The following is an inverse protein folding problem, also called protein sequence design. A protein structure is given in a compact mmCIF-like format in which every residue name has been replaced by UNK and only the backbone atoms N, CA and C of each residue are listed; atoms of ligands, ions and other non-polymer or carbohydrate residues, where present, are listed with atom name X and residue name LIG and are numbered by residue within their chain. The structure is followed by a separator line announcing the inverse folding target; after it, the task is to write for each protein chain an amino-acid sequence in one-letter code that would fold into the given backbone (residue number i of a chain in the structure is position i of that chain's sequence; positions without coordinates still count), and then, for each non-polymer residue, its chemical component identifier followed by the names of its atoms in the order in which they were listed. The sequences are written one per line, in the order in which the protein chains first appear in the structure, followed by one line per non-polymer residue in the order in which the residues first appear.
data_IF_705977332643
#
_entry.id   IF_705977332643
#
_cell.length_a   1.000
_cell.length_b   1.000
_cell.length_c   1.000
_cell.angle_alpha   90.00
_cell.angle_beta   90.00
_cell.angle_gamma   90.00
#
_symmetry.space_group_name_H-M   'P 1'
#
loop_
_entity.id
_entity.type
_entity.pdbx_description
1 polymer ?
#
# COMPACT_ATOMS: atom_id res chain seq x y z
N UNK A 1 3.96 5.25 -14.18
CA UNK A 1 3.81 3.86 -14.94
C UNK A 1 4.51 4.44 -16.02
N UNK A 2 5.60 3.70 -16.97
CA UNK A 2 6.60 4.34 -17.63
C UNK A 2 6.30 4.01 -19.13
N UNK A 3 5.26 2.74 -19.10
CA UNK A 3 3.92 2.72 -20.03
C UNK A 3 3.33 4.10 -20.65
N UNK A 4 2.66 4.36 -18.98
CA UNK A 4 1.77 5.26 -19.91
C UNK A 4 2.14 6.57 -20.49
N UNK A 5 3.50 7.60 -19.71
CA UNK A 5 4.67 8.18 -20.10
C UNK A 5 4.96 8.28 -21.56
N UNK A 6 5.12 7.05 -22.36
CA UNK A 6 5.38 6.32 -23.62
C UNK A 6 4.41 6.27 -24.33
N UNK A 7 2.65 6.11 -24.65
CA UNK A 7 1.63 5.96 -25.02
C UNK A 7 1.05 7.72 -25.09
N UNK A 8 1.20 8.24 -24.61
CA UNK A 8 1.18 9.42 -24.26
C UNK A 8 1.96 10.66 -25.15
N UNK A 9 3.36 10.14 -26.05
CA UNK A 9 4.01 10.76 -26.32
C UNK A 9 3.41 9.73 -27.74
N UNK A 10 3.28 9.33 -27.63
CA UNK A 10 3.11 8.40 -29.36
C UNK A 10 1.87 8.83 -30.13
N UNK A 11 1.70 8.28 -31.26
CA UNK A 11 0.88 8.94 -32.02
C UNK A 11 -0.72 7.65 -31.53
N UNK A 12 -0.97 6.75 -30.76
CA UNK A 12 -1.85 5.97 -30.33
C UNK A 12 -2.17 6.79 -29.20
N UNK A 13 -1.76 7.91 -28.33
CA UNK A 13 -2.54 8.58 -27.41
C UNK A 13 -2.62 7.70 -26.26
N UNK A 14 -3.82 8.74 -25.32
CA UNK A 14 -4.05 8.19 -23.94
C UNK A 14 -4.56 7.06 -24.19
N UNK A 15 -5.41 7.03 -25.09
CA UNK A 15 -6.16 5.81 -25.16
C UNK A 15 -5.59 4.19 -25.23
N UNK A 16 -4.65 4.57 -26.09
CA UNK A 16 -3.76 3.31 -26.15
C UNK A 16 -3.71 2.54 -25.02
N UNK A 17 -3.37 3.47 -23.60
CA UNK A 17 -2.92 2.65 -22.34
C UNK A 17 -3.91 1.93 -21.63
N UNK A 18 -5.62 2.45 -21.95
CA UNK A 18 -7.16 1.67 -21.46
C UNK A 18 -6.99 0.36 -21.97
N UNK A 19 -6.74 0.35 -23.41
CA UNK A 19 -6.97 -0.98 -24.24
C UNK A 19 -5.82 -1.68 -23.67
N UNK A 20 -4.13 -1.50 -23.86
CA UNK A 20 -2.80 -1.91 -23.06
C UNK A 20 -3.87 -2.74 -21.68
N UNK A 21 -4.20 -1.78 -20.52
CA UNK A 21 -4.48 -2.17 -19.27
C UNK A 21 -5.44 -3.11 -19.32
N UNK A 22 -6.52 -3.17 -19.98
CA UNK A 22 -7.30 -4.14 -20.04
C UNK A 22 -7.39 -5.26 -20.49
N UNK A 23 -6.37 -5.18 -21.58
CA UNK A 23 -6.29 -7.04 -22.24
C UNK A 23 -5.52 -7.83 -21.23
N UNK A 24 -4.31 -6.63 -20.35
CA UNK A 24 -3.52 -7.43 -19.45
C UNK A 24 -4.37 -8.03 -18.12
N UNK A 25 -5.32 -6.98 -17.39
CA UNK A 25 -6.02 -7.56 -16.92
C UNK A 25 -7.32 -8.69 -16.99
N UNK A 26 -7.40 -8.63 -18.57
CA UNK A 26 -8.37 -9.90 -19.06
C UNK A 26 -7.65 -11.20 -18.90
N UNK A 27 -6.63 -10.84 -19.51
CA UNK A 27 -5.48 -12.32 -19.63
C UNK A 27 -5.54 -13.06 -17.76
N UNK A 28 -4.60 -11.69 -17.11
CA UNK A 28 -4.70 -12.43 -15.77
C UNK A 28 -6.42 -12.47 -15.21
N UNK A 29 -7.38 -12.27 -15.19
CA UNK A 29 -8.61 -12.81 -15.03
C UNK A 29 -8.90 -13.82 -15.71
N UNK A 30 -8.65 -14.67 -16.97
CA UNK A 30 -8.70 -15.94 -17.36
C UNK A 30 -7.40 -16.59 -16.71
N UNK A 31 -6.30 -16.27 -16.27
CA UNK A 31 -5.44 -17.08 -15.59
C UNK A 31 -6.34 -17.40 -14.34
N UNK A 32 -6.45 -16.49 -13.73
CA UNK A 32 -6.92 -16.98 -12.43
C UNK A 32 -8.20 -17.30 -12.19
N UNK A 33 -9.36 -17.23 -13.03
CA UNK A 33 -10.35 -18.34 -13.13
C UNK A 33 -9.83 -19.56 -13.54
N UNK A 34 -9.05 -20.15 -14.50
CA UNK A 34 -8.72 -21.70 -14.07
C UNK A 34 -7.63 -21.97 -12.89
N UNK A 35 -6.72 -21.21 -12.67
CA UNK A 35 -5.82 -22.01 -11.23
C UNK A 35 -6.26 -21.90 -9.77
N UNK A 36 -7.56 -20.74 -9.67
CA UNK A 36 -7.90 -20.47 -8.66
C UNK A 36 -9.08 -21.49 -7.99
N UNK A 37 -8.94 -22.16 -6.68
CA UNK A 37 -10.02 -23.20 -6.24
C UNK A 37 -10.52 -22.51 -4.90
N UNK A 38 -11.51 -22.90 -4.65
CA UNK A 38 -11.71 -22.18 -3.10
C UNK A 38 -11.97 -22.93 -1.87
N UNK A 39 -11.38 -24.47 -2.31
CA UNK A 39 -10.83 -25.34 -1.46
C UNK A 39 -9.48 -25.91 -1.77
N UNK A 40 -8.39 -25.90 -0.53
CA UNK A 40 -6.82 -26.48 -1.21
C UNK A 40 -7.26 -27.71 -1.21
N UNK A 41 -8.13 -28.64 -0.65
CA UNK A 41 -8.66 -30.11 -0.99
C UNK A 41 -8.78 -30.01 -2.17
N UNK A 42 -9.28 -29.00 -3.41
CA UNK A 42 -9.74 -29.22 -4.02
C UNK A 42 -8.83 -28.99 -5.73
N UNK A 43 -7.61 -28.25 -4.85
CA UNK A 43 -6.55 -28.09 -6.09
C UNK A 43 -6.01 -29.32 -6.58
N UNK A 44 -5.74 -29.64 -7.79
CA UNK A 44 -4.75 -30.65 -8.68
C UNK A 44 -3.53 -30.67 -8.74
N UNK A 45 -3.23 -29.57 -7.66
CA UNK A 45 -1.61 -30.00 -7.72
C UNK A 45 -0.67 -29.75 -6.06
N UNK A 46 -2.26 -30.20 -5.24
CA UNK A 46 -1.62 -29.84 -3.86
C UNK A 46 -1.37 -31.10 -3.64
N UNK A 47 0.12 -31.14 -2.66
CA UNK A 47 0.56 -32.56 -2.42
C UNK A 47 -0.04 -33.13 -1.28
N UNK A 48 -0.38 -34.20 -0.87
CA UNK A 48 -1.29 -35.48 0.32
C UNK A 48 0.05 -34.14 2.05
N UNK A 49 1.21 -34.46 1.50
CA UNK A 49 2.43 -33.74 2.53
C UNK A 49 1.78 -32.69 3.16
N UNK A 50 1.73 -31.73 1.73
CA UNK A 50 1.43 -30.26 2.19
C UNK A 50 -0.10 -29.88 2.87
N UNK A 51 -1.10 -30.90 2.20
CA UNK A 51 -2.35 -30.65 2.81
C UNK A 51 -2.18 -30.50 3.97
N UNK A 52 -1.60 -31.94 4.91
CA UNK A 52 -1.83 -32.06 5.98
C UNK A 52 -0.93 -31.43 7.02
N UNK A 53 0.32 -30.61 6.42
CA UNK A 53 1.07 -29.28 7.03
C UNK A 53 -0.28 -28.20 7.07
N UNK A 54 -1.14 -27.95 6.27
CA UNK A 54 -1.87 -27.04 6.46
C UNK A 54 -3.04 -27.24 6.96
N UNK A 55 -3.75 -28.32 7.44
CA UNK A 55 -4.34 -29.16 8.34
C UNK A 55 -4.01 -28.94 9.71
N UNK A 56 -2.54 -29.26 9.96
CA UNK A 56 -2.40 -29.39 11.52
C UNK A 56 -1.88 -28.25 11.74
N UNK A 57 -1.38 -27.07 10.85
CA UNK A 57 -1.45 -25.65 11.86
C UNK A 57 -2.98 -25.17 11.64
N UNK A 58 -4.31 -25.55 10.96
CA UNK A 58 -5.16 -25.38 11.39
C UNK A 58 -5.45 -25.63 12.54
N UNK A 59 -5.36 -25.55 14.18
CA UNK A 59 -5.36 -26.10 15.37
C UNK A 59 -6.91 -26.44 15.20
N UNK A 60 -7.23 -27.37 15.53
CA UNK A 60 -8.20 -28.31 15.97
C UNK A 60 -9.46 -27.52 16.13
N UNK A 61 -9.54 -26.11 16.93
CA UNK A 61 -9.92 -25.15 17.03
C UNK A 61 -11.09 -24.23 16.15
N UNK A 62 -10.36 -24.40 14.60
CA UNK A 62 -11.40 -24.03 13.64
C UNK A 62 -12.16 -25.25 13.15
N UNK A 63 -11.86 -26.28 13.23
CA UNK A 63 -12.75 -27.81 12.95
C UNK A 63 -13.41 -28.14 13.46
N UNK A 64 -13.69 -28.01 14.79
CA UNK A 64 -14.41 -28.63 15.73
C UNK A 64 -15.70 -27.45 15.99
N UNK A 65 -15.37 -25.78 15.60
CA UNK A 65 -15.88 -24.96 15.57
C UNK A 65 -16.76 -24.74 14.16
N UNK A 66 -16.35 -25.46 13.40
CA UNK A 66 -17.17 -25.43 11.60
C UNK A 66 -17.82 -26.12 11.56
N UNK A 67 -17.73 -27.62 12.62
CA UNK A 67 -18.84 -28.27 12.25
C UNK A 67 -20.42 -28.55 13.57
N UNK A 68 -20.07 -27.20 14.82
CA UNK A 68 -21.08 -27.05 15.21
C UNK A 68 -21.46 -25.28 16.17
N UNK A 69 -20.35 -24.76 15.14
CA UNK A 69 -20.99 -22.79 15.46
C UNK A 69 -21.45 -22.50 13.49
N UNK A 70 -22.32 -23.14 13.47
CA UNK A 70 -23.57 -22.39 12.26
C UNK A 70 -24.28 -21.80 13.24
N UNK A 71 -23.85 -21.59 14.40
CA UNK A 71 -24.48 -20.62 15.29
C UNK A 71 -23.68 -19.18 14.38
N UNK A 72 -24.04 -18.13 14.14
CA UNK A 72 -23.58 -16.68 13.98
C UNK A 72 -22.71 -16.31 15.43
N UNK A 73 -21.91 -16.34 16.19
CA UNK A 73 -21.61 -15.87 17.39
C UNK A 73 -21.31 -14.23 16.40
N UNK A 74 -21.59 -12.91 16.62
CA UNK A 74 -21.80 -12.02 15.95
C UNK A 74 -20.43 -11.95 17.12
N UNK A 75 -19.02 -11.42 16.35
CA UNK A 75 -17.95 -10.45 16.57
C UNK A 75 -18.43 -9.63 17.65
N UNK A 76 -17.72 -9.72 18.86
CA UNK A 76 -17.87 -9.00 20.23
C UNK A 76 -17.44 -6.97 19.53
N UNK A 77 -18.30 -6.57 18.53
CA UNK A 77 -17.95 -5.20 18.37
C UNK A 77 -17.86 -4.20 19.05
N UNK A 78 -18.65 -4.32 19.85
CA UNK A 78 -18.39 -3.27 21.34
C UNK A 78 -16.67 -3.52 21.79
N UNK A 79 -16.58 -5.05 22.31
CA UNK A 79 -15.07 -4.88 22.94
C UNK A 79 -14.06 -4.57 22.22
N UNK A 80 -14.15 -5.13 21.01
CA UNK A 80 -13.41 -4.67 19.89
C UNK A 80 -12.82 -3.06 19.74
N UNK A 81 -13.98 -1.95 19.75
CA UNK A 81 -14.30 -0.81 19.71
C UNK A 81 -13.79 -0.38 20.95
N UNK A 82 -13.94 -1.05 22.06
CA UNK A 82 -13.32 -0.45 23.77
C UNK A 82 -11.72 -0.58 23.54
N UNK A 83 -11.33 -1.71 22.48
CA UNK A 83 -9.61 -1.78 22.96
C UNK A 83 -9.01 -0.37 22.15
N UNK A 84 -7.95 -0.09 22.78
CA UNK A 84 -7.14 1.13 22.61
C UNK A 84 -5.88 0.86 21.31
N UNK A 85 -5.77 -0.63 21.65
CA UNK A 85 -4.93 -0.95 20.61
C UNK A 85 -5.33 -0.76 18.86
N UNK A 86 -6.51 -1.49 18.59
CA UNK A 86 -7.14 -0.90 17.91
C UNK A 86 -7.91 0.20 17.18
N UNK A 87 -7.55 1.21 18.18
CA UNK A 87 -7.37 2.20 17.32
C UNK A 87 -6.00 3.11 17.14
N UNK A 88 -5.26 2.90 17.95
CA UNK A 88 -4.11 3.08 17.49
C UNK A 88 -3.52 2.58 16.25
N UNK A 89 -3.81 1.36 15.86
CA UNK A 89 -3.80 0.81 14.27
C UNK A 89 -4.63 1.39 13.93
N UNK A 90 -6.04 1.61 13.56
CA UNK A 90 -6.33 2.00 12.40
C UNK A 90 -6.17 3.99 12.55
N UNK A 91 -5.53 4.50 13.65
CA UNK A 91 -4.91 5.57 13.05
C UNK A 91 -3.55 5.68 12.51
N UNK A 92 -2.85 4.27 12.90
CA UNK A 92 -1.46 4.14 11.87
C UNK A 92 -1.90 3.98 10.51
N UNK A 93 -2.76 3.10 10.29
CA UNK A 93 -3.08 2.94 8.89
C UNK A 93 -3.64 4.25 8.18
N UNK A 94 -4.43 4.73 9.18
CA UNK A 94 -5.03 6.00 8.01
C UNK A 94 -3.56 7.56 8.06
N UNK A 95 -2.75 7.12 8.54
CA UNK A 95 -1.42 8.22 8.75
C UNK A 95 -0.92 7.68 7.34
N UNK A 96 -0.19 6.24 7.42
CA UNK A 96 0.45 6.05 6.38
C UNK A 96 -0.41 5.82 5.11
N UNK A 97 -1.70 5.42 4.79
CA UNK A 97 -2.41 5.90 3.45
C UNK A 97 -2.37 7.30 2.97
N UNK A 98 -2.16 8.91 3.97
CA UNK A 98 -2.23 9.83 3.48
C UNK A 98 -1.14 9.97 3.30
N UNK A 99 -0.10 9.80 3.57
CA UNK A 99 1.52 9.84 3.42
C UNK A 99 1.52 9.28 1.69
N UNK A 100 0.72 7.45 1.63
CA UNK A 100 1.09 7.23 0.22
C UNK A 100 0.59 7.95 -0.55
N UNK A 101 -0.86 8.56 -0.83
CA UNK A 101 -1.75 8.97 -1.24
C UNK A 101 -1.06 10.33 -1.68
N UNK A 102 -0.50 11.13 -0.86
CA UNK A 102 0.34 12.29 -1.06
C UNK A 102 1.27 12.60 -2.13
N UNK A 103 1.79 11.36 -1.32
CA UNK A 103 3.09 10.66 -2.94
C UNK A 103 2.52 10.62 -4.26
N UNK A 104 1.29 9.24 -4.52
CA UNK A 104 0.81 9.21 -5.55
C UNK A 104 0.62 10.59 -6.30
N UNK A 105 -0.17 11.20 -5.72
CA UNK A 105 -0.66 12.54 -6.55
C UNK A 105 0.09 13.64 -6.55
N UNK A 106 1.03 14.04 -6.02
CA UNK A 106 1.77 15.31 -5.44
C UNK A 106 2.96 14.61 -6.53
N UNK A 107 3.53 13.61 -6.18
CA UNK A 107 4.85 13.20 -7.00
C UNK A 107 5.04 13.32 -8.61
N UNK A 108 3.68 12.88 -9.12
CA UNK A 108 3.95 13.11 -10.79
C UNK A 108 3.96 14.90 -11.12
N UNK A 109 2.75 15.48 -10.05
CA UNK A 109 2.57 16.81 -10.95
C UNK A 109 4.34 17.37 -10.29
N UNK A 110 4.62 17.36 -8.94
CA UNK A 110 5.59 18.07 -8.74
C UNK A 110 6.76 18.06 -9.98
N UNK A 111 6.87 16.63 -10.15
CA UNK A 111 7.85 16.67 -11.11
C UNK A 111 7.57 17.01 -12.74
N UNK A 112 6.37 17.14 -13.11
CA UNK A 112 6.15 17.76 -13.92
C UNK A 112 5.87 19.36 -14.13
N UNK A 113 5.09 19.49 -13.10
CA UNK A 113 5.19 21.22 -12.89
C UNK A 113 6.49 22.48 -12.34
N UNK A 114 6.93 21.56 -11.33
CA UNK A 114 8.06 21.92 -10.59
C UNK A 114 9.40 22.37 -11.31
N UNK A 115 9.41 20.48 -11.66
CA UNK A 115 10.92 20.53 -12.26
C UNK A 115 10.74 20.52 -13.75
N UNK A 116 9.53 20.64 -14.62
CA UNK A 116 9.55 20.64 -15.99
C UNK A 116 9.74 19.55 -16.86
N UNK A 117 9.91 18.59 -15.87
CA UNK A 117 10.21 16.87 -16.76
C UNK A 117 9.04 17.21 -17.75
N UNK A 118 9.56 15.93 -19.11
CA UNK A 118 8.68 15.57 -19.75
C UNK A 118 7.78 14.76 -19.26
N UNK A 119 6.34 14.37 -19.84
CA UNK A 119 5.40 13.34 -19.30
C UNK A 119 6.48 11.75 -19.10
N UNK A 120 6.80 11.65 -20.44
CA UNK A 120 7.48 10.48 -20.84
C UNK A 120 8.65 10.18 -18.69
N UNK A 121 9.43 11.17 -19.25
CA UNK A 121 10.38 11.49 -18.03
C UNK A 121 9.76 11.53 -16.28
N UNK A 122 8.84 12.20 -16.31
CA UNK A 122 7.87 11.87 -15.07
C UNK A 122 7.59 10.38 -14.96
N UNK A 123 7.16 9.46 -15.91
CA UNK A 123 6.79 8.26 -15.65
C UNK A 123 7.65 7.06 -15.45
N UNK A 124 9.01 7.65 -15.43
CA UNK A 124 10.45 6.70 -15.28
C UNK A 124 11.01 7.26 -13.65
N UNK A 125 10.64 8.68 -13.55
CA UNK A 125 11.38 9.47 -12.13
C UNK A 125 10.49 8.75 -11.17
N UNK A 126 8.80 8.61 -11.33
CA UNK A 126 7.88 8.39 -10.32
C UNK A 126 7.69 6.86 -10.07
N UNK A 127 8.48 6.03 -10.97
CA UNK A 127 8.53 4.71 -11.05
C UNK A 127 9.84 4.26 -10.22
N UNK A 128 10.89 4.44 -9.69
CA UNK A 128 11.74 4.13 -9.13
C UNK A 128 11.50 4.28 -7.67
N UNK A 129 10.68 5.13 -6.80
CA UNK A 129 10.33 4.96 -5.71
C UNK A 129 9.84 3.96 -5.18
N UNK A 130 8.29 3.30 -6.61
CA UNK A 130 7.81 2.13 -6.47
C UNK A 130 8.41 0.94 -6.54
N UNK A 131 9.44 1.42 -7.32
CA UNK A 131 10.31 -0.22 -7.55
C UNK A 131 11.16 -0.45 -6.37
N UNK A 132 11.55 0.52 -5.41
CA UNK A 132 12.83 0.85 -4.41
C UNK A 132 11.68 -0.17 -3.12
N UNK A 133 10.46 0.58 -2.70
CA UNK A 133 9.28 0.20 -2.05
C UNK A 133 9.03 -1.26 -2.20
N UNK A 134 9.06 -1.99 -3.26
CA UNK A 134 8.55 -3.49 -3.90
C UNK A 134 9.58 -3.96 -3.29
N UNK A 135 10.98 -4.19 -3.95
CA UNK A 135 12.13 -4.69 -3.42
C UNK A 135 12.33 -4.65 -1.92
N UNK A 136 12.26 -3.70 -1.18
CA UNK A 136 12.45 -3.49 0.09
C UNK A 136 11.15 -4.64 0.54
N UNK A 137 10.03 -4.35 0.40
CA UNK A 137 9.17 -5.20 0.94
C UNK A 137 9.04 -6.67 0.49
N UNK A 138 9.83 -7.62 -0.30
CA UNK A 138 10.50 -8.67 -0.77
C UNK A 138 11.49 -9.06 0.29
N UNK A 139 12.72 -7.50 0.47
CA UNK A 139 13.55 -8.32 1.28
C UNK A 139 13.31 -7.96 2.31
N UNK A 140 12.10 -7.32 3.07
CA UNK A 140 12.30 -6.94 4.84
C UNK A 140 11.13 -8.26 4.84
N UNK A 141 10.55 -9.07 4.25
CA UNK A 141 9.77 -10.28 4.57
C UNK A 141 10.70 -11.53 5.26
N UNK A 142 11.29 -12.15 4.68
CA UNK A 142 12.20 -12.94 4.55
C UNK A 142 13.59 -12.70 6.00
N UNK A 143 14.00 -11.42 5.68
CA UNK A 143 14.73 -10.89 6.95
C UNK A 143 14.20 -10.84 8.17
N UNK A 144 12.75 -10.66 8.31
CA UNK A 144 12.26 -10.48 9.59
C UNK A 144 11.99 -11.92 10.40
N UNK A 145 11.81 -13.13 9.39
CA UNK A 145 11.40 -14.63 9.73
C UNK A 145 12.73 -15.33 9.61
N UNK A 146 13.58 -15.25 9.04
CA UNK A 146 14.60 -15.58 8.91
C UNK A 146 15.85 -15.12 10.14
N UNK A 147 15.82 -13.96 10.62
CA UNK A 147 17.01 -13.15 11.06
C UNK A 147 16.40 -13.07 12.18
N UNK A 148 15.07 -12.47 12.58
CA UNK A 148 14.81 -11.72 13.79
C UNK A 148 13.83 -12.33 14.43
N UNK A 149 13.36 -13.45 13.78
CA UNK A 149 12.65 -14.47 14.26
C UNK A 149 13.46 -15.01 15.78
N UNK A 150 14.60 -15.67 15.73
CA UNK A 150 15.72 -15.92 16.24
C UNK A 150 16.16 -15.56 17.45
N UNK A 151 16.32 -13.38 17.82
CA UNK A 151 16.52 -13.28 18.43
C UNK A 151 15.21 -12.61 19.73
N UNK A 152 14.84 -11.81 18.60
CA UNK A 152 13.15 -11.05 19.42
C UNK A 152 12.03 -11.52 19.45
N UNK A 153 11.06 -11.23 20.30
CA UNK A 153 9.95 -11.70 20.03
C UNK A 153 9.03 -11.34 19.38
N UNK A 154 8.08 -11.68 19.04
CA UNK A 154 7.52 -11.65 17.42
C UNK A 154 6.59 -10.08 17.87
N UNK A 155 5.89 -9.71 19.26
CA UNK A 155 5.32 -8.52 19.22
C UNK A 155 6.27 -7.17 19.49
N UNK A 156 7.60 -7.79 19.66
CA UNK A 156 8.28 -6.70 19.91
C UNK A 156 9.00 -6.13 18.34
N UNK A 157 9.12 -6.87 17.84
CA UNK A 157 9.46 -6.51 16.18
C UNK A 157 8.54 -6.16 15.65
N UNK A 158 7.33 -6.47 15.62
CA UNK A 158 6.64 -5.84 14.61
C UNK A 158 5.86 -4.47 15.81
N UNK A 159 6.81 -4.30 16.68
CA UNK A 159 6.50 -2.73 17.29
C UNK A 159 7.46 -1.77 16.52
N UNK A 160 8.32 -2.59 16.44
CA UNK A 160 9.95 -1.91 16.35
C UNK A 160 9.72 -1.38 14.72
N UNK A 161 9.25 -2.23 14.01
CA UNK A 161 9.25 -2.23 12.53
C UNK A 161 8.29 -0.99 12.47
N UNK A 162 7.19 -1.08 13.00
CA UNK A 162 5.95 -0.18 12.96
C UNK A 162 6.64 1.48 13.70
N UNK A 163 7.46 1.19 14.02
CA UNK A 163 8.13 2.53 14.61
C UNK A 163 8.38 3.25 13.73
N UNK A 164 9.78 2.43 13.22
CA UNK A 164 10.81 2.64 12.65
C UNK A 164 10.48 3.13 11.24
N UNK A 165 9.48 2.56 10.66
CA UNK A 165 8.37 3.35 9.79
C UNK A 165 8.18 4.37 9.41
N UNK A 166 7.22 4.72 10.66
CA UNK A 166 6.41 5.70 10.99
C UNK A 166 7.20 6.76 11.15
N UNK A 167 8.15 6.84 12.29
CA UNK A 167 9.53 8.08 12.34
C UNK A 167 10.04 8.04 11.07
N UNK A 168 10.71 7.06 10.47
CA UNK A 168 10.89 6.95 8.71
C UNK A 168 9.83 7.99 7.97
N UNK A 169 8.83 7.83 7.66
CA UNK A 169 7.77 8.37 6.92
C UNK A 169 7.78 9.93 7.54
N UNK A 170 7.80 10.35 8.52
CA UNK A 170 8.00 11.43 9.33
C UNK A 170 8.45 12.28 9.13
N UNK A 171 10.01 12.15 8.99
CA UNK A 171 11.23 12.75 8.61
C UNK A 171 11.28 13.15 7.01
N UNK A 172 10.75 11.97 6.71
CA UNK A 172 11.10 12.38 5.52
C UNK A 172 10.18 12.92 4.87
N UNK A 173 8.91 13.04 5.06
CA UNK A 173 7.80 14.76 4.94
C UNK A 173 8.30 15.59 5.31
N UNK A 174 8.48 15.85 6.47
CA UNK A 174 9.15 17.16 7.01
C UNK A 174 10.49 17.60 5.99
N UNK A 175 11.41 16.60 5.69
CA UNK A 175 12.15 17.10 4.83
C UNK A 175 11.87 17.44 3.03
N UNK A 176 10.89 16.52 3.10
CA UNK A 176 10.27 17.13 1.33
C UNK A 176 9.36 18.60 1.94
N UNK A 177 9.04 19.28 3.23
CA UNK A 177 8.56 20.15 3.05
C UNK A 177 9.77 21.28 3.42
N UNK A 178 10.60 21.01 3.74
CA UNK A 178 11.92 22.27 3.94
C UNK A 178 12.07 22.59 2.84
N UNK A 179 13.18 21.07 1.95
CA UNK A 179 13.99 21.26 0.80
C UNK A 179 13.80 22.43 -0.16
N UNK A 180 12.06 22.27 -0.67
CA UNK A 180 12.02 23.77 -1.58
C UNK A 180 12.00 24.80 -1.34
N UNK A 181 11.90 25.47 0.23
CA UNK A 181 12.40 26.49 0.32
C UNK A 181 14.20 27.03 0.71
N UNK A 182 15.56 26.13 0.29
CA UNK A 182 16.92 25.79 -0.06
C UNK A 182 16.47 25.87 -1.01
N UNK A 183 16.36 24.78 -1.98
CA UNK A 183 16.87 24.77 -3.27
C UNK A 183 15.79 23.91 -4.18
N UNK A 184 15.24 24.22 -5.05
CA UNK A 184 14.77 23.52 -6.09
C UNK A 184 15.52 22.78 -7.16
N UNK A 185 15.96 21.31 -6.21
CA UNK A 185 17.00 20.83 -7.30
C UNK A 185 16.55 19.53 -7.35
N UNK A 186 16.77 18.77 -8.10
CA UNK A 186 15.93 17.16 -8.69
C UNK A 186 16.83 16.39 -7.43
N UNK A 187 18.22 16.21 -7.31
CA UNK A 187 18.78 15.49 -6.74
C UNK A 187 18.70 15.59 -5.26
N UNK A 188 18.16 16.59 -4.52
CA UNK A 188 18.03 16.47 -3.24
C UNK A 188 16.09 16.05 -3.08
N UNK A 189 15.39 16.16 -4.25
CA UNK A 189 13.66 15.74 -3.89
C UNK A 189 13.70 14.80 -4.20
N UNK A 190 14.56 13.95 -5.39
CA UNK A 190 14.11 12.72 -5.25
C UNK A 190 14.73 11.70 -4.59
N UNK A 191 15.51 11.49 -3.65
CA UNK A 191 16.18 10.46 -2.83
C UNK A 191 14.69 10.97 -1.55
N UNK A 192 14.32 11.94 -1.31
CA UNK A 192 13.57 11.81 0.10
C UNK A 192 12.24 11.52 -0.20
N UNK A 193 11.90 11.30 -1.55
CA UNK A 193 10.87 10.91 -2.15
C UNK A 193 10.95 9.19 -2.11
N UNK A 194 12.26 8.96 -2.53
CA UNK A 194 12.28 7.42 -2.74
C UNK A 194 12.70 7.05 -1.13
N UNK A 195 12.80 7.65 -0.30
CA UNK A 195 13.10 7.06 1.27
C UNK A 195 12.09 7.18 1.60
N UNK A 196 10.80 7.77 1.25
CA UNK A 196 9.49 8.15 2.01
C UNK A 196 8.99 6.72 1.36
N UNK A 197 9.10 6.55 0.02
CA UNK A 197 8.37 5.32 -0.58
C UNK A 197 8.99 4.04 -0.10
N UNK A 198 10.26 3.93 0.41
CA UNK A 198 11.13 2.87 1.55
C UNK A 198 10.57 2.53 2.76
N UNK A 199 9.77 3.93 3.18
CA UNK A 199 9.92 3.14 4.75
C UNK A 199 8.31 3.07 4.66
N UNK A 200 6.98 3.61 3.72
CA UNK A 200 5.62 3.01 3.54
C UNK A 200 6.04 1.44 3.45
N UNK A 201 6.93 0.77 2.78
CA UNK A 201 6.97 -0.58 2.43
C UNK A 201 7.60 -1.37 3.64
N UNK A 202 8.35 -0.43 4.73
CA UNK A 202 8.04 -1.28 5.81
C UNK A 202 6.92 -1.07 6.81
N UNK A 203 6.21 -0.37 6.59
CA UNK A 203 5.25 -0.20 7.20
C UNK A 203 4.11 -1.44 6.78
N UNK A 204 4.03 -1.89 5.79
CA UNK A 204 3.38 -3.12 4.93
C UNK A 204 3.80 -4.42 6.30
N UNK A 205 5.28 -4.31 6.73
CA UNK A 205 5.69 -5.89 7.69
C UNK A 205 5.17 -5.58 9.23
N UNK A 206 4.86 -4.00 9.74
CA UNK A 206 4.49 -3.86 10.82
C UNK A 206 3.03 -4.12 10.65
N UNK A 207 2.17 -3.33 10.68
CA UNK A 207 1.19 -3.34 10.42
C UNK A 207 0.15 -3.65 10.09
N UNK A 208 0.76 -4.62 8.83
CA UNK A 208 -0.21 -5.40 7.75
C UNK A 208 -0.07 -7.39 9.13
N UNK A 209 1.05 -7.07 9.35
CA UNK A 209 0.90 -8.35 10.50
C UNK A 209 0.52 -8.49 11.54
N UNK A 210 0.53 -6.96 12.17
CA UNK A 210 -0.50 -7.07 13.52
C UNK A 210 -2.12 -6.67 13.08
N UNK A 211 -2.01 -6.15 11.97
CA UNK A 211 -3.25 -6.72 11.33
C UNK A 211 -4.10 -8.06 11.56
N UNK A 212 -3.48 -8.40 10.42
CA UNK A 212 -3.62 -9.88 10.35
C UNK A 212 -3.68 -10.90 11.44
N UNK A 213 -3.28 -10.27 12.61
CA UNK A 213 -3.61 -10.95 13.86
C UNK A 213 -4.34 -10.80 14.71
N UNK A 214 -5.03 -9.83 14.48
CA UNK A 214 -6.11 -8.99 15.20
C UNK A 214 -7.03 -9.20 14.24
N UNK A 215 -7.00 -9.99 12.82
CA UNK A 215 -8.24 -10.31 11.78
C UNK A 215 -8.39 -11.48 11.76
N UNK A 216 -7.15 -12.31 12.18
CA UNK A 216 -7.61 -13.62 12.34
C UNK A 216 -9.01 -14.27 13.79
N UNK A 217 -9.12 -13.28 14.54
CA UNK A 217 -9.86 -13.42 15.36
C UNK A 217 -11.18 -12.15 14.78
N UNK A 218 -11.26 -11.10 13.85
CA UNK A 218 -12.00 -9.98 13.34
C UNK A 218 -11.71 -9.26 12.23
N UNK A 219 -11.70 -10.27 11.11
CA UNK A 219 -11.35 -10.37 9.66
C UNK A 219 -12.23 -8.83 9.06
N UNK A 220 -13.58 -8.79 9.58
CA UNK A 220 -14.74 -7.88 8.33
C UNK A 220 -14.17 -6.33 8.53
N UNK A 221 -14.39 -6.65 10.13
CA UNK A 221 -14.19 -4.75 10.65
C UNK A 221 -12.71 -3.92 10.53
N UNK A 222 -11.40 -5.10 10.19
CA UNK A 222 -10.57 -4.36 9.58
C UNK A 222 -10.22 -4.03 8.19
N UNK A 223 -10.78 -4.79 7.24
CA UNK A 223 -11.07 -4.52 6.06
C UNK A 223 -11.85 -3.58 5.90
N UNK A 224 -13.33 -3.64 6.44
CA UNK A 224 -14.07 -2.20 6.63
C UNK A 224 -13.12 -1.27 6.68
N UNK A 225 -12.72 -1.04 7.77
CA UNK A 225 -12.03 0.08 7.95
C UNK A 225 -10.88 0.20 6.93
N UNK A 226 -10.52 -0.19 6.59
CA UNK A 226 -8.89 0.02 5.46
C UNK A 226 -9.61 0.75 4.18
N UNK A 227 -11.20 -0.08 3.70
CA UNK A 227 -11.60 0.45 2.50
C UNK A 227 -11.78 1.71 2.68
N UNK A 228 -13.00 1.97 4.16
CA UNK A 228 -13.08 3.51 4.35
C UNK A 228 -12.31 4.50 4.29
N UNK A 229 -10.91 4.38 4.83
CA UNK A 229 -9.93 4.98 4.76
C UNK A 229 -9.48 5.18 3.59
N UNK A 230 -9.52 4.44 2.87
CA UNK A 230 -8.17 4.31 1.22
C UNK A 230 -9.65 5.00 0.37
N UNK A 231 -10.55 5.12 0.63
CA UNK A 231 -12.17 6.37 0.21
C UNK A 231 -11.93 7.28 0.24
N UNK A 232 -11.74 7.94 1.54
CA UNK A 232 -12.00 8.95 2.39
C UNK A 232 -10.45 10.08 2.12
N UNK A 233 -9.16 9.47 2.45
CA UNK A 233 -7.88 9.78 2.14
C UNK A 233 -7.82 10.55 0.90
N UNK A 234 -8.27 10.04 -0.15
CA UNK A 234 -8.64 11.23 -1.51
C UNK A 234 -9.04 12.04 -1.64
N UNK A 235 -10.42 11.83 -0.97
CA UNK A 235 -11.31 12.53 -1.19
C UNK A 235 -11.05 14.04 -0.33
N UNK A 236 -10.83 14.02 0.79
CA UNK A 236 -9.70 15.12 2.08
C UNK A 236 -8.21 15.60 0.98
N UNK A 237 -7.55 14.90 0.18
CA UNK A 237 -6.29 15.30 -0.20
C UNK A 237 -6.76 15.91 -1.63
N UNK A 238 -7.49 15.86 -2.38
CA UNK A 238 -7.90 16.48 -3.64
C UNK A 238 -9.16 17.84 -3.08
N UNK A 239 -9.58 18.21 -1.84
CA UNK A 239 -10.14 19.27 -1.71
C UNK A 239 -8.84 20.13 -0.96
N UNK A 240 -8.15 19.64 -0.45
CA UNK A 240 -7.13 20.21 -0.22
C UNK A 240 -5.94 20.84 -0.66
N UNK A 241 -5.72 19.79 -2.10
CA UNK A 241 -5.05 20.56 -3.17
C UNK A 241 -5.79 21.60 -4.48
N UNK A 242 -7.26 21.07 -4.35
CA UNK A 242 -7.78 22.20 -5.43
C UNK A 242 -7.25 23.53 -5.54
N UNK A 243 -7.77 24.26 -4.01
CA UNK A 243 -7.34 25.82 -4.19
C UNK A 243 -6.26 25.95 -4.79
N UNK A 244 -4.94 25.38 -4.28
CA UNK A 244 -3.54 25.42 -4.37
C UNK A 244 -3.27 25.25 -6.30
N UNK A 245 -3.97 24.38 -6.56
CA UNK A 245 -3.95 23.72 -8.19
C UNK A 245 -4.28 25.21 -8.74
N UNK A 246 -5.64 25.57 -8.76
CA UNK A 246 -6.20 27.03 -9.30
C UNK A 246 -5.49 28.05 -9.17
N UNK A 247 -5.12 28.19 -7.71
CA UNK A 247 -4.19 29.21 -8.05
C UNK A 247 -2.87 29.49 -8.83
N UNK A 248 -1.95 28.03 -8.78
CA UNK A 248 -0.80 27.67 -9.98
C UNK A 248 -1.30 27.92 -11.38
N UNK A 249 -2.48 27.25 -11.83
CA UNK A 249 -3.24 27.38 -13.37
C UNK A 249 -3.53 29.23 -13.27
N UNK A 250 -3.91 29.54 -12.66
CA UNK A 250 -4.18 31.18 -12.82
C UNK A 250 -2.89 32.11 -12.91
N UNK A 251 -1.81 31.67 -12.26
CA UNK A 251 -0.43 32.59 -12.14
C UNK A 251 0.33 32.45 -12.84
N UNK A 252 0.50 31.05 -13.65
CA UNK A 252 0.82 30.52 -14.78
C UNK A 252 0.13 30.50 -16.18
N UNK A 253 -1.12 31.29 -16.25
CA UNK A 253 -1.75 31.57 -17.49
C UNK A 253 -2.17 30.54 -18.14
N UNK A 254 -2.89 29.14 -17.89
CA UNK A 254 -3.04 27.89 -18.39
C UNK A 254 -4.29 28.05 -18.20
N UNK A 255 -5.47 28.65 -18.36
CA UNK A 255 -6.52 28.01 -18.34
C UNK A 255 -6.58 27.05 -19.73
N UNK A 256 -7.34 25.83 -19.81
CA UNK A 256 -7.53 25.16 -20.74
C UNK A 256 -8.78 24.57 -19.84
N UNK A 257 -9.60 24.60 -20.20
CA UNK A 257 -10.99 24.12 -20.12
C UNK A 257 -10.94 22.18 -20.28
#
# INVERSE_FOLDING_TARGET
MPTAGYFCESNFGWEGIYYLMAILTLIFTIIFFFIFRGCPSEHPWISEVELKQIEFGKTEKETKENKNKKQQQKPPYFKILTDWTIWLLFLGFFCDEIAFQFISELGPYYLNKVLGISIAGTGYFSAIPYLLSLITKLLIGPINDKLLSKIFNEQFRTKLFAAISQYGICISMAGLAFIPLLSSSLWLILPFFSILNIFTGFNFLGFFRYSQKISAKHSELLISWINIVISIVPLILQELLQPRRQMIQLNNGLIYF
#
